data_IF_101629099626
#
_entry.id   IF_101629099626
#
_cell.length_a   1.000
_cell.length_b   1.000
_cell.length_c   1.000
_cell.angle_alpha   90.00
_cell.angle_beta   90.00
_cell.angle_gamma   90.00
#
_symmetry.space_group_name_H-M   'P 1'
#
loop_
_entity.id
_entity.type
_entity.pdbx_description
1 polymer ?
#
# COMPACT_ATOMS: atom_id res chain seq x y z
N UNK A 1 18.97 -5.10 1.00
CA UNK A 1 18.33 -4.18 2.48
C UNK A 1 16.58 -4.89 2.34
N UNK A 2 16.18 -4.41 3.54
CA UNK A 2 14.68 -4.52 3.55
C UNK A 2 14.32 -3.41 2.73
N UNK A 3 13.45 -3.10 1.87
CA UNK A 3 13.20 -2.00 2.11
C UNK A 3 11.51 -1.43 2.82
N UNK A 4 11.48 -0.42 2.80
CA UNK A 4 10.13 0.15 3.73
C UNK A 4 8.74 -0.79 3.72
N UNK A 5 8.12 -1.18 4.14
CA UNK A 5 6.82 -1.80 4.01
C UNK A 5 5.99 -0.83 4.09
N UNK A 6 4.87 -0.77 3.21
CA UNK A 6 3.90 0.13 2.64
C UNK A 6 2.38 0.03 3.33
N UNK A 7 1.49 0.47 3.95
CA UNK A 7 1.04 0.49 4.65
C UNK A 7 -0.05 2.00 4.74
N UNK A 8 -1.03 1.35 4.38
CA UNK A 8 -2.09 1.97 4.51
C UNK A 8 -3.13 2.45 5.86
N UNK A 9 -3.42 3.80 5.89
CA UNK A 9 -4.79 3.91 6.87
C UNK A 9 -5.89 4.74 6.55
N UNK A 10 -6.64 4.60 7.54
CA UNK A 10 -7.91 5.79 7.10
C UNK A 10 -7.85 7.56 7.89
N UNK A 11 -8.05 8.00 6.80
CA UNK A 11 -7.37 9.38 7.33
C UNK A 11 -7.58 10.00 8.06
N UNK A 12 -6.69 10.83 8.98
CA UNK A 12 -7.10 10.82 10.06
C UNK A 12 -6.71 13.09 9.78
N UNK A 13 -7.80 13.74 9.97
CA UNK A 13 -7.96 15.39 10.07
C UNK A 13 -6.43 15.69 10.63
N UNK A 14 -6.23 15.34 11.84
CA UNK A 14 -4.93 15.68 12.44
C UNK A 14 -3.72 15.27 12.11
N UNK A 15 -3.35 14.20 11.58
CA UNK A 15 -2.39 13.28 10.64
C UNK A 15 -2.56 14.34 9.44
N UNK A 16 -3.81 15.00 8.71
CA UNK A 16 -3.77 15.71 7.92
C UNK A 16 -2.98 17.31 7.68
N UNK A 17 -3.27 17.85 8.66
CA UNK A 17 -3.19 19.33 9.24
C UNK A 17 -1.74 19.47 9.76
N UNK A 18 -1.40 18.15 10.18
CA UNK A 18 0.22 18.70 10.28
C UNK A 18 0.77 18.30 9.34
N UNK A 19 0.68 17.30 8.22
CA UNK A 19 1.52 17.56 7.13
C UNK A 19 1.28 18.40 6.22
N UNK A 20 0.00 18.61 5.64
CA UNK A 20 -0.47 20.16 5.24
C UNK A 20 0.69 21.50 5.67
N UNK A 21 -0.10 21.45 7.05
CA UNK A 21 1.04 22.59 7.81
C UNK A 21 2.90 22.33 7.33
N UNK A 22 3.77 21.43 6.96
CA UNK A 22 4.80 20.84 7.36
C UNK A 22 5.38 20.85 5.73
N UNK A 23 4.10 20.59 4.98
CA UNK A 23 4.34 21.27 3.11
C UNK A 23 4.53 22.71 2.93
N UNK A 24 3.99 23.26 3.91
CA UNK A 24 4.26 25.11 3.28
C UNK A 24 6.00 25.47 3.91
N UNK A 25 6.98 24.61 4.55
CA UNK A 25 8.10 24.94 4.35
C UNK A 25 8.86 24.53 3.36
N UNK A 26 10.38 24.40 3.56
CA UNK A 26 11.00 24.30 2.16
C UNK A 26 11.70 22.70 2.71
N UNK A 27 11.05 21.92 1.74
CA UNK A 27 11.67 20.73 1.16
C UNK A 27 13.24 20.17 1.52
N UNK A 28 13.70 18.91 2.53
CA UNK A 28 14.77 18.54 2.38
C UNK A 28 15.53 18.04 1.21
N UNK A 29 14.53 17.55 0.17
CA UNK A 29 14.49 16.67 -0.95
C UNK A 29 13.40 17.68 -1.85
N UNK A 30 13.81 18.00 -3.41
CA UNK A 30 12.89 18.59 -4.24
C UNK A 30 13.43 17.99 -5.63
N UNK A 31 13.40 16.89 -6.12
CA UNK A 31 13.49 16.38 -7.35
C UNK A 31 12.54 15.64 -8.43
N UNK A 32 12.96 15.95 -9.73
CA UNK A 32 12.18 15.31 -10.64
C UNK A 32 12.90 14.24 -10.73
N UNK A 33 12.53 12.27 -10.99
CA UNK A 33 12.35 11.62 -11.36
C UNK A 33 12.60 11.36 -12.96
N UNK A 34 13.31 10.34 -13.95
CA UNK A 34 13.59 10.22 -14.90
C UNK A 34 12.08 9.89 -15.73
N UNK A 35 10.99 9.28 -14.66
CA UNK A 35 9.60 9.13 -15.15
C UNK A 35 8.36 10.30 -15.19
N UNK A 36 9.55 11.70 -14.86
CA UNK A 36 8.41 12.87 -14.92
C UNK A 36 7.90 12.87 -13.45
N UNK A 37 8.06 12.15 -12.35
CA UNK A 37 7.57 12.12 -11.32
C UNK A 37 8.71 13.01 -10.33
N UNK A 38 7.57 13.98 -9.62
CA UNK A 38 8.25 15.06 -8.81
C UNK A 38 8.05 14.16 -7.20
N UNK A 39 8.86 14.19 -6.36
CA UNK A 39 9.33 13.77 -5.00
C UNK A 39 9.67 14.84 -4.48
N UNK A 40 9.30 14.88 -3.33
CA UNK A 40 9.50 16.08 -2.01
C UNK A 40 9.63 15.98 -0.69
N UNK A 41 10.50 15.74 0.14
CA UNK A 41 10.37 15.10 0.84
C UNK A 41 10.95 16.18 2.63
N UNK A 42 10.00 16.37 3.52
CA UNK A 42 9.81 17.08 4.62
C UNK A 42 10.00 15.81 5.84
N UNK A 43 10.99 16.96 6.95
CA UNK A 43 11.17 16.28 8.19
C UNK A 43 10.68 17.04 9.25
N UNK A 44 9.81 15.95 10.05
CA UNK A 44 8.83 16.34 11.31
C UNK A 44 9.76 16.24 12.09
N UNK A 45 10.54 17.37 12.70
CA UNK A 45 10.46 16.95 14.13
C UNK A 45 10.62 17.49 15.58
N UNK A 46 9.77 18.29 15.27
CA UNK A 46 8.80 19.45 16.58
C UNK A 46 8.47 18.16 17.60
N UNK A 47 8.83 18.37 18.56
CA UNK A 47 8.37 17.48 19.32
C UNK A 47 6.98 17.48 19.60
N UNK A 48 6.17 18.65 19.62
CA UNK A 48 4.55 18.44 20.01
C UNK A 48 4.20 18.05 18.45
N UNK A 49 4.49 18.44 17.39
CA UNK A 49 3.95 18.03 16.15
C UNK A 49 4.35 16.06 16.00
N UNK A 50 5.34 15.72 16.40
CA UNK A 50 5.60 14.36 16.52
C UNK A 50 4.99 13.61 17.71
N UNK A 51 4.81 14.09 19.01
CA UNK A 51 3.71 14.11 19.80
C UNK A 51 2.42 13.25 19.57
N UNK A 52 2.00 14.53 18.88
CA UNK A 52 0.62 14.58 18.38
C UNK A 52 0.25 13.40 17.24
N UNK A 53 1.33 13.19 15.98
CA UNK A 53 1.00 12.33 15.29
C UNK A 53 1.26 10.95 15.75
N UNK A 54 1.88 10.82 17.00
CA UNK A 54 1.99 9.21 17.88
C UNK A 54 0.70 8.54 18.91
N UNK A 55 0.20 10.20 18.98
CA UNK A 55 -1.22 10.12 19.80
C UNK A 55 -2.56 9.41 18.63
N UNK A 56 -2.24 10.20 17.55
CA UNK A 56 -3.13 10.32 16.46
C UNK A 56 -3.33 8.57 15.73
N UNK A 57 -1.94 8.55 15.19
CA UNK A 57 -1.49 6.76 15.31
C UNK A 57 -2.14 5.42 16.47
N UNK A 58 -1.70 6.09 17.25
CA UNK A 58 -2.27 5.28 18.50
C UNK A 58 -3.63 4.97 18.78
N UNK A 59 -4.66 6.10 18.14
CA UNK A 59 -5.74 6.01 18.11
C UNK A 59 -6.46 5.24 17.37
N UNK A 60 -5.47 5.09 15.88
CA UNK A 60 -6.31 4.00 14.74
C UNK A 60 -6.50 2.20 15.25
N UNK A 61 -7.39 2.57 15.16
CA UNK A 61 -7.80 0.94 15.44
C UNK A 61 -6.87 0.17 14.70
N UNK A 62 -7.04 0.14 13.29
CA UNK A 62 -6.49 -0.85 12.05
C UNK A 62 -5.22 0.27 11.21
N UNK A 63 -4.56 -0.57 11.07
CA UNK A 63 -3.33 -0.10 9.84
C UNK A 63 -3.52 -1.42 8.71
N UNK A 64 -3.50 -0.99 7.62
CA UNK A 64 -3.47 -2.15 6.51
C UNK A 64 -1.99 -2.31 5.43
N UNK A 65 -1.87 -3.54 5.49
CA UNK A 65 -0.65 -3.95 4.71
C UNK A 65 -0.98 -3.49 3.25
N UNK A 66 -0.68 -2.85 2.22
CA UNK A 66 -0.52 -2.37 1.32
C UNK A 66 -0.35 -3.07 0.39
N UNK A 67 1.43 -3.30 0.83
CA UNK A 67 2.65 -3.80 -0.01
C UNK A 67 3.63 -4.44 0.88
N UNK A 68 4.23 -5.47 0.85
CA UNK A 68 5.42 -5.82 2.16
C UNK A 68 5.66 -6.85 3.00
N UNK A 69 4.10 -7.82 2.71
CA UNK A 69 3.37 -8.79 3.81
C UNK A 69 4.77 -9.73 4.18
N UNK A 70 5.86 -9.88 3.01
CA UNK A 70 6.68 -10.92 3.73
C UNK A 70 7.49 -9.87 4.57
N UNK A 71 7.96 -8.85 3.89
CA UNK A 71 9.01 -8.28 4.94
C UNK A 71 8.42 -7.99 6.40
N UNK A 72 6.92 -7.47 6.18
CA UNK A 72 5.87 -7.66 7.90
C UNK A 72 5.87 -8.50 8.36
N UNK A 73 5.69 -10.00 7.84
CA UNK A 73 6.04 -10.93 8.41
C UNK A 73 7.23 -11.37 9.21
N UNK A 74 8.67 -11.02 8.76
CA UNK A 74 9.84 -11.42 8.35
C UNK A 74 10.38 -10.63 10.02
N UNK A 75 9.99 -8.84 10.27
CA UNK A 75 10.06 -8.25 10.93
C UNK A 75 9.71 -8.75 12.34
N UNK A 76 8.15 -9.26 12.09
CA UNK A 76 7.54 -9.45 13.59
C UNK A 76 8.31 -10.91 13.84
N UNK A 77 8.92 -12.03 13.22
CA UNK A 77 9.48 -13.10 13.10
C UNK A 77 10.97 -12.79 14.09
N UNK A 78 11.50 -11.93 13.65
CA UNK A 78 12.45 -11.29 14.34
C UNK A 78 12.52 -10.96 15.35
N UNK A 79 11.51 -9.74 15.65
CA UNK A 79 11.16 -9.29 16.95
C UNK A 79 11.18 -10.22 18.51
N UNK A 80 9.73 -11.05 17.50
CA UNK A 80 9.26 -12.29 18.67
C UNK A 80 10.47 -12.89 19.02
N UNK A 81 11.28 -13.53 18.20
CA UNK A 81 12.20 -14.11 18.38
C UNK A 81 13.83 -13.65 19.61
N UNK A 82 13.93 -12.23 19.39
CA UNK A 82 14.41 -11.38 19.85
C UNK A 82 14.39 -11.10 20.95
N UNK A 83 12.69 -10.75 21.57
CA UNK A 83 12.25 -10.54 22.56
C UNK A 83 12.75 -11.60 23.29
N UNK A 84 12.07 -13.03 23.04
CA UNK A 84 12.44 -14.64 23.87
C UNK A 84 13.34 -14.41 23.66
N UNK A 85 14.80 -13.98 23.49
CA UNK A 85 16.16 -14.05 23.99
C UNK A 85 16.95 -12.97 24.64
N UNK A 86 15.91 -12.04 24.89
CA UNK A 86 16.39 -11.14 25.92
C UNK A 86 15.26 -10.85 27.28
N UNK A 87 14.87 -11.53 27.62
CA UNK A 87 13.68 -11.31 28.61
C UNK A 87 13.64 -10.00 29.41
N UNK A 88 14.74 -9.72 29.36
CA UNK A 88 14.94 -8.06 30.18
C UNK A 88 14.82 -7.00 28.95
N UNK A 89 14.44 -7.06 27.83
CA UNK A 89 14.25 -6.12 26.55
C UNK A 89 13.10 -4.65 27.22
N UNK A 90 13.54 -3.42 27.09
CA UNK A 90 12.64 -2.16 27.19
C UNK A 90 11.83 -2.16 26.33
N UNK A 91 12.31 -2.45 25.04
CA UNK A 91 10.84 -1.71 24.00
C UNK A 91 11.55 -0.62 23.43
N UNK A 92 12.76 -0.13 23.62
CA UNK A 92 13.10 0.77 22.89
C UNK A 92 14.25 0.01 21.99
N UNK A 93 14.91 -1.10 22.07
CA UNK A 93 15.54 -1.94 21.21
C UNK A 93 15.40 -1.87 19.82
N UNK A 94 15.89 -2.02 18.76
CA UNK A 94 16.02 -1.40 16.84
C UNK A 94 15.07 -3.07 17.27
N UNK A 95 15.49 -4.01 17.40
CA UNK A 95 14.21 -5.13 16.92
C UNK A 95 12.97 -4.80 17.47
N UNK A 96 12.45 -4.23 17.88
CA UNK A 96 11.06 -3.60 18.20
C UNK A 96 10.29 -3.28 16.83
N UNK A 97 11.55 -2.32 16.13
CA UNK A 97 11.01 -1.54 14.70
C UNK A 97 10.95 -2.09 13.07
N UNK A 98 10.21 -1.79 12.92
CA UNK A 98 10.66 -1.63 11.23
C UNK A 98 10.35 -0.13 10.31
N UNK A 99 10.82 -0.22 9.68
CA UNK A 99 10.81 0.92 8.55
C UNK A 99 9.77 0.94 7.67
N UNK A 100 9.11 1.20 7.73
CA UNK A 100 7.13 1.58 7.13
C UNK A 100 7.06 2.80 6.32
N UNK A 101 5.86 3.45 5.26
CA UNK A 101 5.54 3.86 4.49
C UNK A 101 3.88 4.29 5.06
N UNK A 102 3.74 4.98 5.45
CA UNK A 102 2.14 5.10 5.83
C UNK A 102 0.93 6.40 4.51
N UNK A 103 0.19 5.69 4.78
CA UNK A 103 -0.40 6.74 3.39
C UNK A 103 -2.08 6.35 3.82
N UNK A 104 -2.76 7.94 3.63
CA UNK A 104 -3.90 8.18 4.17
C UNK A 104 -4.69 7.42 2.79
N UNK A 105 -5.77 6.70 3.09
CA UNK A 105 -6.88 5.62 1.94
C UNK A 105 -6.95 6.15 1.19
N UNK A 106 -7.40 7.68 1.39
CA UNK A 106 -8.27 8.31 -0.24
C UNK A 106 -6.99 9.43 -0.62
N UNK A 107 -5.23 8.38 -0.43
CA UNK A 107 -4.52 9.06 -1.43
C UNK A 107 -3.71 7.93 -1.86
N UNK A 108 -4.48 7.13 -2.40
CA UNK A 108 -4.49 5.44 -3.12
C UNK A 108 -5.28 5.74 -3.75
N UNK A 109 -5.06 4.80 -5.18
CA UNK A 109 -5.25 4.41 -5.51
C UNK A 109 -5.22 2.72 -6.50
N UNK A 110 -6.01 2.14 -6.65
CA UNK A 110 -6.07 0.67 -7.03
C UNK A 110 -6.15 0.32 -8.14
N UNK A 111 -5.16 0.56 -8.95
CA UNK A 111 -4.67 0.28 -10.12
C UNK A 111 -4.84 -1.94 -10.71
N UNK A 112 -5.40 -1.48 -11.76
CA UNK A 112 -6.28 -2.78 -12.67
C UNK A 112 -4.63 -3.89 -12.61
N UNK A 113 -4.93 -5.10 -12.06
CA UNK A 113 -4.07 -5.83 -12.18
C UNK A 113 -3.84 -6.95 -13.54
N UNK A 114 -3.38 -6.57 -14.71
CA UNK A 114 -4.16 -6.97 -15.66
C UNK A 114 -3.19 -8.50 -16.19
N UNK A 115 -3.84 -8.91 -16.59
CA UNK A 115 -3.28 -10.62 -17.22
C UNK A 115 -3.22 -10.75 -18.72
N UNK A 116 -2.36 -11.24 -19.53
CA UNK A 116 -2.08 -11.48 -20.88
C UNK A 116 -2.24 -13.21 -21.06
N UNK A 117 -2.81 -13.59 -21.85
CA UNK A 117 -2.78 -14.70 -21.78
C UNK A 117 -2.19 -14.93 -23.37
N UNK A 118 -1.25 -16.33 -23.77
CA UNK A 118 0.04 -16.35 -24.85
C UNK A 118 -0.98 -17.08 -25.95
N UNK A 119 -2.08 -18.18 -25.77
CA UNK A 119 -2.95 -18.11 -26.25
C UNK A 119 -4.01 -18.30 -25.88
N UNK A 120 -4.96 -19.80 -26.50
CA UNK A 120 -6.68 -20.04 -26.38
C UNK A 120 -6.27 -21.78 -25.70
N UNK A 121 -5.13 -22.39 -25.58
CA UNK A 121 -5.21 -23.68 -25.58
C UNK A 121 -5.95 -24.41 -26.89
N UNK A 122 -5.68 -24.09 -27.99
CA UNK A 122 -5.86 -24.58 -29.06
C UNK A 122 -7.23 -24.36 -29.47
N UNK A 123 -7.99 -23.28 -28.66
CA UNK A 123 -9.43 -23.00 -28.86
C UNK A 123 -9.65 -22.15 -29.48
N UNK A 124 -10.39 -21.87 -30.63
CA UNK A 124 -11.00 -20.61 -31.52
C UNK A 124 -11.79 -19.91 -30.42
N UNK A 125 -11.47 -18.34 -31.10
CA UNK A 125 -12.30 -17.49 -30.51
C UNK A 125 -13.73 -18.31 -29.34
N UNK A 126 -14.79 -18.70 -30.41
CA UNK A 126 -16.15 -18.96 -30.23
C UNK A 126 -15.78 -20.17 -28.99
N UNK A 127 -15.30 -20.94 -29.68
CA UNK A 127 -15.24 -21.89 -28.20
C UNK A 127 -14.62 -21.84 -27.10
N UNK A 128 -13.77 -21.18 -27.06
CA UNK A 128 -13.54 -20.09 -25.54
C UNK A 128 -14.19 -19.74 -25.49
N UNK A 129 -14.94 -18.14 -25.70
CA UNK A 129 -16.35 -17.78 -25.19
C UNK A 129 -17.41 -18.56 -24.78
N UNK A 130 -18.08 -19.92 -25.70
CA UNK A 130 -18.72 -20.74 -25.25
C UNK A 130 -18.34 -21.21 -23.98
N UNK A 131 -16.90 -21.70 -23.47
CA UNK A 131 -16.53 -22.12 -22.39
C UNK A 131 -16.71 -21.38 -20.90
N UNK A 132 -16.07 -20.06 -21.53
CA UNK A 132 -16.59 -19.18 -20.31
C UNK A 132 -18.00 -18.79 -20.17
N UNK A 133 -19.12 -18.72 -21.29
CA UNK A 133 -20.40 -18.88 -20.55
C UNK A 133 -20.98 -19.92 -19.99
N UNK A 134 -20.10 -21.40 -19.75
CA UNK A 134 -20.11 -22.06 -18.89
C UNK A 134 -20.32 -21.48 -17.26
N UNK A 135 -19.61 -20.56 -16.93
CA UNK A 135 -19.38 -20.40 -15.66
C UNK A 135 -19.60 -19.04 -15.38
N UNK A 136 -19.37 -17.89 -16.37
CA UNK A 136 -19.97 -16.47 -16.26
C UNK A 136 -20.84 -15.74 -16.91
N UNK A 137 -21.73 -15.39 -17.26
CA UNK A 137 -22.52 -14.37 -17.98
C UNK A 137 -21.58 -13.55 -18.83
N UNK A 138 -21.61 -13.27 -20.20
CA UNK A 138 -20.71 -12.78 -21.10
C UNK A 138 -21.61 -11.80 -21.90
N UNK A 139 -21.01 -10.35 -21.72
CA UNK A 139 -22.03 -9.33 -22.15
C UNK A 139 -20.96 -8.56 -23.13
N UNK A 140 -20.91 -8.65 -24.44
CA UNK A 140 -20.53 -7.61 -25.08
C UNK A 140 -20.42 -6.02 -25.10
N UNK A 141 -19.52 -5.30 -24.74
CA UNK A 141 -19.29 -4.14 -24.63
C UNK A 141 -18.51 -3.36 -25.54
N UNK A 142 -19.01 -2.04 -26.08
CA UNK A 142 -18.21 -0.71 -26.64
C UNK A 142 -17.21 -0.61 -26.31
N UNK A 143 -15.73 -0.88 -26.34
CA UNK A 143 -14.37 -0.23 -26.25
C UNK A 143 -13.95 -1.36 -24.90
N UNK A 144 -12.80 -0.44 -24.32
CA UNK A 144 -11.82 -1.22 -23.01
C UNK A 144 -13.12 -1.53 -22.35
N UNK A 145 -13.35 -2.55 -20.90
CA UNK A 145 -13.94 -2.64 -20.41
C UNK A 145 -13.08 -3.14 -18.78
N UNK A 146 -13.72 -2.09 -17.98
CA UNK A 146 -12.94 -1.94 -16.53
C UNK A 146 -13.47 -2.53 -15.37
N UNK A 147 -14.11 -3.81 -14.91
CA UNK A 147 -14.65 -3.89 -13.54
C UNK A 147 -14.76 -2.97 -12.44
N UNK A 148 -16.62 -2.84 -12.45
CA UNK A 148 -16.93 -2.07 -11.21
C UNK A 148 -17.10 -2.57 -10.05
N UNK A 149 -17.55 -4.29 -9.97
CA UNK A 149 -17.47 -4.86 -9.02
C UNK A 149 -17.21 -6.10 -9.02
N UNK A 150 -16.80 -6.31 -7.34
CA UNK A 150 -16.32 -7.83 -6.89
C UNK A 150 -17.20 -9.16 -8.07
N UNK A 151 -16.14 -9.86 -8.75
CA UNK A 151 -16.72 -11.13 -9.69
C UNK A 151 -16.94 -10.38 -11.34
N UNK A 152 -16.37 -9.26 -11.36
CA UNK A 152 -16.70 -8.67 -12.91
C UNK A 152 -15.64 -8.95 -13.07
N UNK A 153 -14.81 -9.01 -14.98
CA UNK A 153 -13.71 -9.25 -15.74
C UNK A 153 -13.95 -8.68 -16.44
N UNK A 154 -13.21 -7.75 -16.61
CA UNK A 154 -13.21 -7.32 -18.48
C UNK A 154 -11.74 -8.11 -19.10
N UNK A 155 -12.75 -8.33 -20.34
CA UNK A 155 -11.62 -8.86 -21.31
C UNK A 155 -11.75 -8.43 -23.16
N UNK A 156 -10.43 -8.57 -23.60
CA UNK A 156 -10.55 -8.06 -24.84
C UNK A 156 -9.52 -8.45 -25.65
#
# INVERSE_FOLDING_TARGET
MPGPIFLAYRSEKVIDEIVAKKQKEEPIYDFTAVDGITHRVWKIAEAEDVEKLGKAFADIENIYIADGHHRAASAVKVGLKRRKENPGYTGDEEFNYFLSVLFPHDQLMIMDYNRTVKDLNGLSKDEFLEKVAECFEVNEEDGAVRPQKKGEVGMY
#
